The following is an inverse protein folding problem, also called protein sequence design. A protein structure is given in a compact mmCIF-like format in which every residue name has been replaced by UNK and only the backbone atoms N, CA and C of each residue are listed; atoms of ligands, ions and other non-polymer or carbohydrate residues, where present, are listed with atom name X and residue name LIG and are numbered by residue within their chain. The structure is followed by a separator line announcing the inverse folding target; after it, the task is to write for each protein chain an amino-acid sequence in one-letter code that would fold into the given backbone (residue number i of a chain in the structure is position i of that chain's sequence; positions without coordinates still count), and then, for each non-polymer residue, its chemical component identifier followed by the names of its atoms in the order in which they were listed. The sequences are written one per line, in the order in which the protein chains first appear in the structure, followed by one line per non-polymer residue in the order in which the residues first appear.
data_IF_757277128994
#
_entry.id   IF_757277128994
#
_cell.length_a   1.000
_cell.length_b   1.000
_cell.length_c   1.000
_cell.angle_alpha   90.00
_cell.angle_beta   90.00
_cell.angle_gamma   90.00
#
_symmetry.space_group_name_H-M   'P 1'
#
loop_
_entity.id
_entity.type
_entity.pdbx_description
1 polymer ?
#
# COMPACT_ATOMS: atom_id res chain seq x y z
N UNK A 1 -16.37 16.88 6.41
CA UNK A 1 -15.84 15.66 5.21
C UNK A 1 -16.12 14.55 5.98
N UNK A 2 -16.22 13.33 5.63
CA UNK A 2 -15.73 12.12 6.07
C UNK A 2 -13.84 11.59 6.19
N UNK A 3 -13.48 11.54 7.47
CA UNK A 3 -12.24 11.16 6.82
C UNK A 3 -11.94 9.83 6.55
N UNK A 4 -10.66 9.81 5.89
CA UNK A 4 -10.22 8.12 5.19
C UNK A 4 -8.91 8.09 6.19
N UNK A 5 -9.06 6.60 6.66
CA UNK A 5 -7.58 6.64 7.58
C UNK A 5 -6.71 6.12 6.50
N UNK A 6 -6.70 6.26 5.55
CA UNK A 6 -5.05 6.01 4.44
C UNK A 6 -4.68 7.11 3.44
N UNK A 7 -6.44 7.75 2.61
CA UNK A 7 -6.13 8.86 1.64
C UNK A 7 -5.95 10.31 2.47
N UNK A 8 -5.65 10.97 1.41
CA UNK A 8 -5.35 12.53 2.06
C UNK A 8 -7.04 12.63 2.59
N UNK A 9 -6.94 14.00 3.24
CA UNK A 9 -7.92 14.71 4.34
C UNK A 9 -7.77 15.57 5.04
N UNK A 10 -7.46 15.56 5.90
CA UNK A 10 -7.20 16.61 6.73
C UNK A 10 -6.56 17.22 6.48
N UNK A 11 -5.78 18.77 5.78
CA UNK A 11 -4.23 18.71 5.09
C UNK A 11 -3.42 19.11 6.30
N UNK A 12 -3.92 19.68 7.59
CA UNK A 12 -2.46 19.26 8.76
C UNK A 12 -2.02 17.48 9.19
N UNK A 13 -3.07 16.88 8.58
CA UNK A 13 -2.51 15.55 9.05
C UNK A 13 -1.44 14.94 8.24
N UNK A 14 -0.54 14.28 8.97
CA UNK A 14 0.86 13.58 8.15
C UNK A 14 0.32 12.40 7.59
N UNK A 15 0.95 12.10 6.09
CA UNK A 15 0.60 11.14 5.36
C UNK A 15 0.69 9.63 6.55
N UNK A 16 -0.06 8.89 6.72
CA UNK A 16 -0.21 7.48 7.07
C UNK A 16 1.34 6.28 6.86
N UNK A 17 2.17 5.42 7.59
CA UNK A 17 2.49 5.03 7.26
C UNK A 17 2.09 3.46 7.22
N UNK A 18 1.57 2.93 6.23
CA UNK A 18 0.37 2.13 5.70
C UNK A 18 0.94 0.43 5.76
N UNK A 19 2.65 0.45 4.98
CA UNK A 19 3.36 -0.56 5.00
C UNK A 19 3.22 -1.59 5.87
N UNK A 20 3.23 -2.59 5.64
CA UNK A 20 3.03 -3.85 5.25
C UNK A 20 1.79 -3.78 4.35
N UNK A 21 0.36 -3.10 4.94
CA UNK A 21 -1.19 -3.19 4.65
C UNK A 21 -1.28 -2.95 3.06
N UNK A 22 -2.11 -2.80 2.44
CA UNK A 22 -2.57 -2.61 1.69
C UNK A 22 -4.16 -2.28 1.30
N UNK A 23 -4.26 -0.68 1.65
CA UNK A 23 -5.27 -0.11 2.08
C UNK A 23 -6.43 -0.13 0.50
N UNK A 24 -7.39 -1.31 0.31
CA UNK A 24 -7.96 -1.42 -0.65
C UNK A 24 -9.36 -0.84 -1.15
N UNK A 25 -9.94 0.14 0.02
CA UNK A 25 -10.40 1.16 -0.48
C UNK A 25 -10.11 2.21 -0.83
N UNK A 26 -8.59 2.81 -0.24
CA UNK A 26 -8.48 4.11 -0.48
C UNK A 26 -7.56 3.76 -2.50
N UNK A 27 -6.90 2.58 -2.38
CA UNK A 27 -6.97 1.84 -3.95
C UNK A 27 -7.90 2.33 -5.15
N UNK A 28 -9.08 2.16 -4.56
CA UNK A 28 -10.11 1.90 -5.58
C UNK A 28 -10.33 3.35 -5.68
N UNK A 29 -10.55 4.07 -4.65
CA UNK A 29 -10.65 5.53 -4.75
C UNK A 29 -9.94 6.24 -5.17
N UNK A 30 -8.50 5.79 -5.37
CA UNK A 30 -7.39 6.68 -6.63
C UNK A 30 -7.83 6.46 -8.28
N UNK A 31 -8.42 4.94 -8.61
CA UNK A 31 -8.85 4.48 -9.68
C UNK A 31 -10.10 5.45 -10.19
N UNK A 32 -11.24 5.62 -8.58
CA UNK A 32 -12.33 6.23 -9.34
C UNK A 32 -12.25 8.07 -9.73
N UNK A 33 -11.12 8.16 -9.23
CA UNK A 33 -10.73 9.63 -9.16
C UNK A 33 -10.27 10.13 -10.56
N UNK A 34 -9.95 9.03 -11.66
CA UNK A 34 -9.46 8.88 -12.59
C UNK A 34 -10.15 9.39 -13.97
N UNK A 35 -11.72 8.93 -13.62
CA UNK A 35 -12.97 8.70 -14.54
C UNK A 35 -14.32 9.46 -13.68
N UNK A 36 -15.63 9.73 -14.39
CA UNK A 36 -16.60 9.63 -13.91
C UNK A 36 -16.96 8.68 -13.18
N UNK A 37 -18.03 8.96 -12.39
CA UNK A 37 -18.41 8.58 -11.39
C UNK A 37 -19.34 7.35 -12.16
N UNK A 38 -19.87 7.41 -12.67
CA UNK A 38 -21.09 6.33 -13.63
C UNK A 38 -20.03 5.30 -14.33
N UNK A 39 -18.58 5.20 -14.30
CA UNK A 39 -17.21 4.45 -14.54
C UNK A 39 -16.56 3.38 -13.19
N UNK A 40 -17.49 4.10 -12.04
CA UNK A 40 -17.39 3.08 -10.98
C UNK A 40 -18.49 2.95 -10.21
N UNK A 41 -19.49 1.65 -10.89
CA UNK A 41 -20.49 2.03 -10.11
C UNK A 41 -20.65 1.10 -8.83
N UNK A 42 -19.19 0.53 -8.32
CA UNK A 42 -18.92 0.11 -6.92
C UNK A 42 -19.18 1.46 -6.02
N UNK A 43 -19.07 2.67 -6.24
CA UNK A 43 -18.70 3.57 -5.89
C UNK A 43 -20.41 4.61 -5.20
N UNK A 44 -21.61 3.88 -6.34
CA UNK A 44 -22.72 3.85 -5.69
C UNK A 44 -23.63 3.63 -4.34
N UNK A 45 -22.86 1.93 -4.61
CA UNK A 45 -23.12 1.10 -3.57
C UNK A 45 -22.67 1.56 -2.71
N UNK A 46 -21.44 1.97 -2.58
CA UNK A 46 -20.73 2.42 -1.40
C UNK A 46 -21.31 3.76 -0.62
N UNK A 47 -21.71 4.54 -1.57
CA UNK A 47 -22.72 5.49 -0.83
C UNK A 47 -23.71 5.44 0.01
N UNK A 48 -24.33 4.58 -0.77
CA UNK A 48 -25.93 3.95 -0.37
C UNK A 48 -25.81 3.07 0.69
N UNK A 49 -24.83 2.12 0.99
CA UNK A 49 -24.21 1.80 2.34
C UNK A 49 -23.89 2.55 3.24
N UNK A 50 -23.19 3.73 3.17
CA UNK A 50 -22.93 4.58 3.85
C UNK A 50 -24.37 5.44 4.30
N UNK A 51 -24.82 5.89 3.54
CA UNK A 51 -26.35 6.28 4.33
C UNK A 51 -27.24 5.40 4.66
N UNK A 52 -27.43 4.23 4.63
CA UNK A 52 -27.87 2.90 5.33
C UNK A 52 -27.01 2.85 6.79
N UNK A 53 -26.06 3.44 6.92
CA UNK A 53 -25.04 3.71 8.30
C UNK A 53 -24.78 1.99 8.83
N UNK A 54 -24.33 1.23 7.10
CA UNK A 54 -23.79 -0.24 7.29
C UNK A 54 -22.24 0.22 8.13
N UNK A 55 -22.63 -0.78 8.95
CA UNK A 55 -21.43 -0.38 10.31
C UNK A 55 -19.83 -1.55 9.14
N UNK A 56 -20.20 -2.20 8.75
CA UNK A 56 -19.17 -3.38 7.72
C UNK A 56 -18.48 -2.44 6.70
N UNK A 57 -19.35 -1.18 6.25
CA UNK A 57 -18.67 -0.17 5.14
C UNK A 57 -18.15 0.94 5.84
N UNK A 58 -18.95 1.55 6.87
CA UNK A 58 -18.21 2.21 7.86
C UNK A 58 -16.99 2.27 8.19
N UNK A 59 -16.98 1.04 8.66
CA UNK A 59 -15.25 0.68 8.73
C UNK A 59 -14.25 0.34 7.92
N UNK A 60 -14.63 0.09 6.74
CA UNK A 60 -13.59 0.42 6.02
C UNK A 60 -13.17 1.46 5.86
N UNK A 61 -13.85 2.99 5.95
CA UNK A 61 -14.10 4.36 6.29
C UNK A 61 -12.75 4.55 7.14
N UNK A 62 -13.20 4.46 8.34
CA UNK A 62 -12.61 4.42 9.53
C UNK A 62 -13.04 3.61 10.43
N UNK A 63 -12.48 3.01 10.96
CA UNK A 63 -12.41 1.84 12.46
C UNK A 63 -12.32 2.81 14.02
N UNK A 64 -11.83 3.87 13.86
CA UNK A 64 -12.13 5.00 15.26
C UNK A 64 -13.69 5.82 14.90
N UNK A 65 -14.12 5.13 15.48
CA UNK A 65 -15.19 5.74 15.92
C UNK A 65 -16.05 7.43 16.20
N UNK A 66 -14.96 7.80 16.71
CA UNK A 66 -14.69 8.82 17.19
C UNK A 66 -14.52 9.78 16.38
N UNK A 67 -13.84 9.57 14.87
CA UNK A 67 -12.89 10.48 14.25
C UNK A 67 -14.33 9.85 12.94
N UNK A 68 -15.33 8.78 12.82
CA UNK A 68 -16.30 8.94 12.41
C UNK A 68 -17.65 10.06 12.56
N UNK A 69 -17.87 10.86 11.63
CA UNK A 69 -18.74 12.09 12.49
C UNK A 69 -20.32 11.60 12.01
N UNK A 70 -20.78 10.35 11.58
CA UNK A 70 -21.81 9.79 11.89
C UNK A 70 -22.16 8.56 12.30
N UNK A 71 -21.32 8.59 13.26
CA UNK A 71 -21.28 7.11 14.25
C UNK A 71 -22.50 7.05 15.31
N UNK A 72 -23.54 8.14 15.57
CA UNK A 72 -24.03 8.24 16.32
C UNK A 72 -25.47 7.77 15.46
N UNK A 73 -25.65 8.56 13.92
CA UNK A 73 -27.27 8.61 13.23
C UNK A 73 -26.28 8.45 11.90
N UNK A 74 -27.25 7.78 10.67
CA UNK A 74 -26.65 7.66 9.36
C UNK A 74 -26.96 9.22 8.84
N UNK A 75 -26.00 9.15 7.66
CA UNK A 75 -26.00 10.35 7.16
C UNK A 75 -27.43 11.03 6.25
N UNK A 76 -28.26 11.98 6.78
CA UNK A 76 -28.92 11.75 5.33
C UNK A 76 -29.18 12.18 4.22
N UNK A 77 -27.69 13.04 3.54
CA UNK A 77 -27.78 13.06 2.39
C UNK A 77 -25.71 13.25 2.35
N UNK A 78 -25.01 12.78 1.26
CA UNK A 78 -23.94 12.42 0.66
C UNK A 78 -23.84 12.94 -0.67
N UNK A 79 -22.68 13.90 -0.56
CA UNK A 79 -22.24 14.37 -1.85
C UNK A 79 -20.55 14.02 -1.91
N UNK A 80 -19.83 13.76 -3.04
CA UNK A 80 -18.95 13.73 -3.44
C UNK A 80 -17.88 14.92 -4.21
N UNK A 81 -17.26 15.41 -3.56
CA UNK A 81 -16.03 16.26 -4.14
C UNK A 81 -14.60 15.70 -4.35
N UNK A 82 -13.94 16.11 -5.22
CA UNK A 82 -12.93 15.76 -6.46
C UNK A 82 -11.87 16.73 -5.63
N UNK A 83 -11.13 16.50 -5.18
CA UNK A 83 -9.67 17.46 -4.85
C UNK A 83 -8.46 17.12 -5.07
N UNK A 84 -7.61 17.66 -5.32
CA UNK A 84 -6.17 17.60 -5.93
C UNK A 84 -5.39 17.59 -4.63
N UNK A 85 -4.64 17.48 -3.76
CA UNK A 85 -3.80 17.28 -3.58
C UNK A 85 -1.77 17.21 -3.48
N UNK A 86 -1.47 17.83 -2.58
CA UNK A 86 0.12 17.65 -3.04
C UNK A 86 0.69 18.57 -1.85
N UNK A 87 1.83 17.53 -1.39
CA UNK A 87 2.85 18.12 0.26
C UNK A 87 3.43 19.36 -0.52
N UNK A 88 3.20 20.08 0.89
CA UNK A 88 3.91 21.59 0.74
C UNK A 88 5.14 21.25 1.24
N UNK A 89 6.03 22.16 0.82
CA UNK A 89 7.56 22.06 0.86
C UNK A 89 7.44 22.83 2.89
N UNK A 90 8.73 22.27 3.08
CA UNK A 90 9.69 23.05 4.58
C UNK A 90 8.90 24.26 4.86
N UNK A 91 8.15 24.87 5.08
CA UNK A 91 7.79 26.21 5.44
C UNK A 91 9.07 26.81 6.27
N UNK A 92 9.80 27.53 5.22
CA UNK A 92 10.97 28.65 5.60
C UNK A 92 10.33 29.73 6.36
N UNK A 93 9.55 30.44 7.16
CA UNK A 93 9.12 31.34 7.67
C UNK A 93 7.98 31.66 7.95
N UNK A 94 7.02 30.18 8.16
CA UNK A 94 5.63 30.40 8.78
C UNK A 94 5.92 29.90 10.46
N UNK A 95 5.48 30.96 11.56
CA UNK A 95 5.44 31.02 12.63
C UNK A 95 4.49 30.06 13.47
N UNK A 96 4.11 28.67 12.71
CA UNK A 96 3.36 27.75 13.25
C UNK A 96 3.84 26.42 12.61
N UNK A 97 3.35 25.23 12.38
CA UNK A 97 3.39 23.85 11.96
C UNK A 97 2.70 24.28 10.77
N UNK A 98 3.75 24.11 9.78
CA UNK A 98 3.33 23.58 8.34
C UNK A 98 2.17 23.14 8.20
N UNK A 99 1.14 22.71 7.68
CA UNK A 99 -0.05 22.10 7.16
C UNK A 99 0.85 20.71 6.09
N UNK A 100 0.74 19.68 6.18
CA UNK A 100 1.22 18.61 5.24
C UNK A 100 1.09 19.05 3.97
N UNK A 101 -0.31 19.13 3.51
CA UNK A 101 -0.95 19.01 2.44
C UNK A 101 -1.27 20.23 1.93
N UNK A 102 -1.52 21.09 0.87
CA UNK A 102 -1.95 21.48 0.10
C UNK A 102 -3.34 21.27 -0.94
N UNK A 103 -3.94 21.71 -1.30
CA UNK A 103 -5.37 21.18 -1.60
C UNK A 103 -6.29 22.23 -2.42
N UNK A 104 -7.16 21.78 -3.54
CA UNK A 104 -7.35 22.15 -4.71
C UNK A 104 -8.44 21.16 -5.02
N UNK A 105 -9.96 22.29 -4.67
CA UNK A 105 -11.38 21.78 -5.36
C UNK A 105 -11.24 21.61 -6.67
N UNK A 106 -11.40 20.46 -7.55
CA UNK A 106 -11.44 20.13 -8.93
C UNK A 106 -12.57 19.94 -9.86
N UNK A 107 -13.63 19.70 -9.20
CA UNK A 107 -15.37 19.27 -9.39
C UNK A 107 -16.11 18.93 -8.62
N UNK A 108 -17.54 18.53 -8.67
CA UNK A 108 -18.33 17.96 -8.05
C UNK A 108 -17.91 16.39 -8.62
N UNK A 109 -17.62 15.19 -7.75
CA UNK A 109 -17.32 14.33 -8.98
C UNK A 109 -18.58 13.50 -8.67
N UNK A 110 -19.66 13.30 -7.54
CA UNK A 110 -20.77 12.56 -7.14
C UNK A 110 -22.07 13.62 -6.89
N UNK A 111 -23.23 13.75 -7.14
CA UNK A 111 -24.22 14.75 -6.93
C UNK A 111 -24.55 14.44 -5.51
N UNK A 112 -25.38 15.24 -4.88
CA UNK A 112 -25.78 15.02 -3.45
C UNK A 112 -27.41 14.06 -3.69
N UNK A 113 -27.14 13.22 -2.75
CA UNK A 113 -28.09 11.80 -2.97
C UNK A 113 -28.51 11.48 -1.50
N UNK A 114 -29.64 11.37 -1.58
CA UNK A 114 -30.37 10.30 0.17
C UNK A 114 -30.51 9.26 -0.27
N UNK A 115 -31.01 8.43 0.93
CA UNK A 115 -31.92 7.22 0.71
C UNK A 115 -33.00 7.49 -0.05
N UNK A 116 -33.87 6.43 -1.13
CA UNK A 116 -34.87 6.29 -1.69
C UNK A 116 -34.77 7.81 -2.58
N UNK A 117 -33.81 8.03 -3.53
CA UNK A 117 -32.97 9.12 -4.24
C UNK A 117 -33.26 8.50 -5.70
N UNK A 118 -34.25 8.90 -6.66
CA UNK A 118 -34.98 7.40 -7.91
C UNK A 118 -33.48 7.80 -8.87
N UNK A 119 -32.73 8.81 -8.84
CA UNK A 119 -31.34 8.42 -9.46
C UNK A 119 -30.29 7.82 -8.89
N UNK A 120 -29.95 7.60 -7.61
CA UNK A 120 -29.28 6.40 -6.77
C UNK A 120 -29.84 5.41 -7.44
N UNK A 121 -31.17 5.23 -6.84
CA UNK A 121 -31.88 3.76 -7.32
C UNK A 121 -31.58 3.13 -8.43
N UNK A 122 -31.48 4.17 -9.65
CA UNK A 122 -31.49 3.90 -10.72
C UNK A 122 -30.07 2.85 -11.37
N UNK A 123 -28.81 4.24 -10.78
CA UNK A 123 -27.65 4.00 -10.86
C UNK A 123 -27.26 2.42 -10.21
N UNK A 124 -28.03 1.93 -9.00
CA UNK A 124 -28.31 0.60 -8.46
C UNK A 124 -28.68 -0.31 -9.11
N UNK A 125 -29.52 -0.28 -9.68
CA UNK A 125 -30.42 -1.31 -10.21
C UNK A 125 -29.95 -1.02 -11.84
N UNK A 126 -29.14 -0.22 -12.67
CA UNK A 126 -28.42 -1.04 -14.12
C UNK A 126 -27.71 -1.41 -14.01
N UNK A 127 -26.23 -1.23 -12.60
CA UNK A 127 -25.50 -2.16 -12.23
C UNK A 127 -25.88 -3.55 -11.39
N UNK A 128 -26.99 -3.94 -10.99
CA UNK A 128 -27.43 -4.98 -10.75
C UNK A 128 -26.33 -5.09 -8.73
N UNK A 129 -26.75 -4.21 -8.36
CA UNK A 129 -26.46 -3.88 -7.08
C UNK A 129 -27.64 -3.32 -6.12
N UNK A 130 -28.08 -3.80 -6.26
CA UNK A 130 -29.57 -3.69 -5.16
C UNK A 130 -29.25 -4.70 -4.16
N UNK A 131 -29.61 -4.64 -3.00
CA UNK A 131 -29.71 -5.36 -1.89
C UNK A 131 -30.27 -7.09 -2.46
N UNK A 132 -29.66 -8.30 -2.43
CA UNK A 132 -29.73 -9.15 -3.06
C UNK A 132 -30.18 -9.96 -1.46
N UNK A 133 -31.27 -10.78 -1.38
CA UNK A 133 -30.77 -11.76 0.12
C UNK A 133 -29.60 -12.42 0.06
N UNK A 134 -29.17 -12.50 0.87
CA UNK A 134 -27.94 -13.12 1.49
C UNK A 134 -28.15 -14.17 1.54
N UNK A 135 -27.65 -15.37 0.73
CA UNK A 135 -28.10 -17.47 0.33
C UNK A 135 -28.02 -17.16 2.20
N UNK A 136 -28.49 -17.70 3.30
CA UNK A 136 -28.46 -18.24 4.54
C UNK A 136 -27.17 -19.14 4.35
N UNK A 137 -26.12 -19.03 4.96
CA UNK A 137 -25.35 -19.85 5.04
C UNK A 137 -25.35 -20.58 6.00
N UNK A 138 -25.11 -21.95 6.40
CA UNK A 138 -25.58 -22.56 7.80
C UNK A 138 -24.35 -22.42 8.70
N UNK A 139 -24.94 -22.01 9.53
CA UNK A 139 -24.54 -21.50 10.82
C UNK A 139 -23.72 -22.44 11.67
N UNK A 140 -24.17 -23.65 11.70
CA UNK A 140 -23.68 -24.86 12.12
C UNK A 140 -21.66 -25.07 11.53
N UNK A 141 -21.68 -24.52 11.00
CA UNK A 141 -19.76 -25.11 10.37
C UNK A 141 -19.22 -24.31 11.53
N UNK A 142 -18.16 -25.18 11.61
CA UNK A 142 -16.98 -24.71 12.97
C UNK A 142 -16.19 -23.35 12.12
N UNK A 143 -15.66 -23.46 10.59
CA UNK A 143 -14.89 -22.39 10.10
C UNK A 143 -15.98 -21.04 10.14
N UNK A 144 -17.00 -21.00 9.46
CA UNK A 144 -17.60 -19.78 9.90
C UNK A 144 -17.68 -19.02 10.98
N UNK A 145 -17.59 -19.79 12.01
CA UNK A 145 -18.03 -19.36 13.56
C UNK A 145 -16.45 -19.10 13.78
N UNK A 146 -15.44 -19.43 13.69
CA UNK A 146 -14.50 -19.32 14.18
C UNK A 146 -13.64 -18.11 13.12
N UNK A 147 -14.15 -17.68 11.80
CA UNK A 147 -14.04 -16.91 11.44
C UNK A 147 -15.09 -15.16 11.57
N UNK A 148 -15.90 -15.73 11.99
CA UNK A 148 -16.51 -14.82 12.56
C UNK A 148 -15.76 -13.98 14.07
N UNK A 149 -15.47 -14.85 14.89
CA UNK A 149 -14.88 -14.61 16.19
C UNK A 149 -13.41 -14.04 15.87
N UNK A 150 -12.98 -14.37 14.82
CA UNK A 150 -11.29 -13.96 14.37
C UNK A 150 -11.61 -12.16 13.53
N UNK A 151 -12.65 -12.13 13.34
CA UNK A 151 -12.95 -10.65 12.59
C UNK A 151 -13.46 -9.68 13.70
N UNK A 152 -14.35 -10.72 15.03
CA UNK A 152 -14.52 -9.59 15.74
C UNK A 152 -13.66 -9.14 16.59
N UNK A 153 -12.58 -9.93 16.59
CA UNK A 153 -11.38 -9.54 17.80
C UNK A 153 -10.71 -9.05 16.73
N UNK A 154 -10.13 -8.86 15.65
CA UNK A 154 -9.60 -8.06 14.74
C UNK A 154 -10.20 -6.30 13.89
N UNK A 155 -11.74 -6.46 14.51
CA UNK A 155 -12.92 -5.36 14.46
C UNK A 155 -12.25 -4.23 14.85
N UNK A 156 -11.64 -3.64 15.69
CA UNK A 156 -11.46 -2.21 16.51
C UNK A 156 -10.38 -2.17 16.01
N UNK A 157 -9.32 -2.73 15.61
CA UNK A 157 -7.87 -2.08 14.91
C UNK A 157 -8.04 -2.02 13.62
N UNK A 158 -7.07 -1.13 13.22
CA UNK A 158 -7.00 -0.66 11.97
C UNK A 158 -6.00 -1.95 11.35
N UNK A 159 -5.97 -2.16 10.00
CA UNK A 159 -5.17 -3.47 9.62
C UNK A 159 -3.67 -3.33 9.40
N UNK A 160 -3.02 -2.15 9.47
CA UNK A 160 -1.31 -1.68 9.55
C UNK A 160 -1.24 -2.19 11.01
N UNK A 161 -1.67 -2.07 11.77
CA UNK A 161 -2.04 -2.34 13.31
C UNK A 161 -1.73 -4.27 13.53
N UNK A 162 -2.47 -4.74 12.78
CA UNK A 162 -2.86 -6.04 12.86
C UNK A 162 -1.84 -6.72 12.50
N UNK A 163 -1.34 -6.29 11.55
CA UNK A 163 -0.12 -6.74 10.82
C UNK A 163 1.14 -6.32 11.27
N UNK A 164 1.41 -5.55 11.83
CA UNK A 164 2.41 -5.25 12.82
C UNK A 164 2.57 -5.82 13.85
N UNK A 165 1.14 -6.29 14.63
CA UNK A 165 1.63 -7.00 15.65
C UNK A 165 1.67 -8.26 15.43
N UNK A 166 1.10 -9.16 14.35
CA UNK A 166 1.58 -10.36 13.88
C UNK A 166 3.30 -10.82 13.80
N UNK A 167 3.85 -9.75 12.38
CA UNK A 167 5.24 -9.13 12.37
C UNK A 167 5.89 -9.63 13.71
N UNK A 168 5.78 -8.77 14.69
CA UNK A 168 6.24 -8.56 16.03
C UNK A 168 6.31 -10.04 16.90
N UNK A 169 5.31 -10.94 16.92
CA UNK A 169 4.83 -11.64 17.49
C UNK A 169 5.41 -13.19 16.90
N UNK A 170 5.76 -13.06 15.06
CA UNK A 170 6.20 -13.96 14.75
C UNK A 170 8.06 -13.76 14.92
N UNK A 171 8.65 -12.64 14.46
CA UNK A 171 9.84 -12.11 15.47
C UNK A 171 10.36 -12.53 16.42
N UNK A 172 9.18 -12.04 17.14
CA UNK A 172 10.07 -12.37 18.84
C UNK A 172 9.78 -14.10 18.96
N UNK A 173 8.68 -14.99 18.65
CA UNK A 173 9.08 -16.54 18.46
C UNK A 173 10.25 -16.71 17.93
N UNK A 174 10.42 -16.13 16.63
CA UNK A 174 11.79 -16.54 15.84
C UNK A 174 13.15 -16.14 16.89
N UNK A 175 13.27 -14.75 17.28
CA UNK A 175 14.46 -14.61 18.46
C UNK A 175 14.71 -15.57 19.65
N UNK A 176 13.70 -15.70 19.97
CA UNK A 176 13.14 -17.03 21.16
C UNK A 176 13.92 -18.27 21.01
N UNK A 177 13.90 -18.44 19.70
CA UNK A 177 13.76 -20.21 19.16
C UNK A 177 15.58 -19.85 18.73
N UNK A 178 16.14 -18.75 18.31
CA UNK A 178 17.15 -18.43 18.21
C UNK A 178 18.38 -18.49 19.55
N UNK A 179 17.41 -17.68 20.23
CA UNK A 179 18.16 -17.54 21.60
C UNK A 179 18.70 -18.89 22.53
N UNK A 180 17.44 -20.11 22.29
CA UNK A 180 17.18 -20.99 23.05
C UNK A 180 18.14 -22.07 21.97
N UNK A 181 19.04 -22.17 21.29
CA UNK A 181 19.47 -22.65 20.24
C UNK A 181 20.95 -22.31 20.48
N UNK A 182 21.27 -22.20 22.00
CA UNK A 182 22.64 -21.88 22.15
C UNK A 182 23.19 -23.44 21.88
N UNK A 183 24.56 -23.70 20.86
CA UNK A 183 25.72 -24.89 20.99
C UNK A 183 25.91 -24.87 22.46
N UNK A 184 25.45 -26.28 23.11
CA UNK A 184 26.15 -26.46 23.97
C UNK A 184 27.66 -26.63 23.56
N UNK A 185 28.45 -26.01 24.39
CA UNK A 185 29.61 -25.85 23.93
C UNK A 185 30.50 -27.41 24.13
N UNK A 186 30.88 -27.69 22.88
CA UNK A 186 31.99 -28.84 22.27
C UNK A 186 33.38 -28.18 23.30
N UNK A 187 34.21 -28.60 24.10
CA UNK A 187 35.23 -28.68 23.92
C UNK A 187 36.20 -28.74 22.81
N UNK A 188 36.99 -27.88 22.40
CA UNK A 188 37.52 -27.80 21.68
C UNK A 188 38.64 -29.64 21.59
N UNK A 189 38.56 -30.31 20.15
CA UNK A 189 39.41 -31.26 20.39
C UNK A 189 40.86 -31.26 20.36
N UNK A 190 41.93 -31.26 21.31
CA UNK A 190 43.13 -31.24 21.97
C UNK A 190 43.64 -31.47 20.75
N UNK A 191 44.84 -30.69 20.49
CA UNK A 191 45.72 -30.66 19.75
C UNK A 191 46.76 -31.83 19.71
N UNK A 192 46.31 -32.93 18.90
CA UNK A 192 48.13 -33.43 18.88
C UNK A 192 49.00 -32.79 18.24
N UNK A 193 50.28 -32.55 18.87
CA UNK A 193 51.17 -32.50 18.87
C UNK A 193 51.97 -33.64 18.00
N UNK A 194 52.20 -33.75 16.52
CA UNK A 194 52.98 -34.64 15.60
C UNK A 194 54.77 -34.02 15.98
N UNK A 195 55.51 -34.64 15.98
CA UNK A 195 57.05 -34.79 15.71
C UNK A 195 57.32 -33.63 14.57
N UNK A 196 58.02 -32.30 15.06
CA UNK A 196 59.08 -31.56 13.93
C UNK A 196 59.83 -32.65 13.44
N UNK A 197 60.20 -32.45 11.86
CA UNK A 197 61.82 -32.73 10.86
C UNK A 197 61.36 -31.86 9.83
N UNK A 198 61.96 -30.68 9.37
CA UNK A 198 63.19 -30.82 9.07
C UNK A 198 64.09 -30.05 7.71
N UNK A 199 63.94 -28.99 8.74
CA UNK A 199 64.56 -27.88 6.80
C UNK A 199 65.96 -28.38 6.56
N UNK A 200 66.07 -27.92 5.48
CA UNK A 200 66.34 -26.81 5.13
C UNK A 200 66.50 -26.87 3.29
N UNK A 201 66.39 -25.84 2.61
CA UNK A 201 66.64 -24.71 1.44
C UNK A 201 66.66 -25.35 0.29
N UNK A 202 65.52 -24.77 -0.81
CA UNK A 202 66.42 -23.81 -1.74
C UNK A 202 65.60 -22.54 -2.26
N UNK A 203 66.24 -21.88 -2.36
CA UNK A 203 65.17 -20.29 -3.04
C UNK A 203 65.10 -20.35 -4.69
N UNK A 204 64.18 -20.05 -4.73
CA UNK A 204 63.35 -19.70 -6.13
C UNK A 204 62.54 -18.33 -6.30
N UNK A 205 62.83 -17.57 -6.23
CA UNK A 205 61.72 -15.91 -6.43
C UNK A 205 60.40 -16.67 -6.65
N UNK A 206 59.57 -15.47 -5.99
CA UNK A 206 58.10 -15.10 -6.55
C UNK A 206 57.88 -14.34 -7.57
N UNK A 207 57.52 -14.40 -8.52
CA UNK A 207 56.54 -13.35 -9.54
C UNK A 207 55.09 -14.13 -9.85
N UNK A 208 54.03 -13.74 -9.43
CA UNK A 208 52.95 -13.46 -10.00
C UNK A 208 51.56 -12.97 -9.46
N UNK A 209 51.97 -11.95 -9.71
CA UNK A 209 50.37 -11.22 -8.91
C UNK A 209 50.63 -10.50 -10.42
N UNK A 210 49.35 -10.36 -11.35
CA UNK A 210 48.75 -9.40 -12.04
C UNK A 210 48.24 -10.07 -13.15
N UNK A 211 47.02 -11.03 -12.72
CA UNK A 211 46.30 -11.40 -13.57
C UNK A 211 45.01 -11.81 -13.13
N UNK A 212 44.33 -11.10 -12.63
CA UNK A 212 42.67 -11.26 -12.62
C UNK A 212 42.22 -9.21 -12.97
N UNK A 213 43.00 -8.38 -12.75
CA UNK A 213 42.08 -7.12 -12.88
C UNK A 213 42.16 -6.68 -14.14
N UNK A 214 42.40 -7.54 -15.36
CA UNK A 214 42.50 -6.91 -16.95
C UNK A 214 41.00 -7.62 -17.69
N UNK A 215 40.21 -8.76 -16.75
CA UNK A 215 39.22 -9.21 -17.60
C UNK A 215 37.55 -8.34 -17.41
N UNK A 216 37.66 -7.30 -16.06
CA UNK A 216 36.50 -6.41 -15.74
C UNK A 216 36.02 -5.08 -16.84
N UNK A 217 37.54 -4.53 -16.95
CA UNK A 217 37.15 -3.34 -17.86
C UNK A 217 37.27 -3.67 -19.25
N UNK A 218 36.95 -4.64 -20.38
CA UNK A 218 36.42 -5.17 -21.32
C UNK A 218 34.88 -5.58 -21.65
N UNK A 219 34.84 -5.81 -20.58
CA UNK A 219 32.67 -6.12 -20.33
C UNK A 219 31.87 -4.88 -20.45
N UNK A 220 32.61 -3.44 -19.60
CA UNK A 220 32.20 -2.59 -19.36
C UNK A 220 31.60 -1.62 -21.17
N UNK A 221 32.19 -1.90 -21.64
CA UNK A 221 32.64 -0.50 -22.86
C UNK A 221 31.75 -1.33 -23.95
N UNK A 222 31.08 -3.02 -23.87
CA UNK A 222 30.40 -3.43 -24.96
C UNK A 222 29.04 -3.16 -24.78
N UNK A 223 28.26 -2.89 -23.74
CA UNK A 223 26.61 -2.39 -23.39
C UNK A 223 26.16 -1.39 -23.63
N UNK A 224 27.18 0.04 -24.07
CA UNK A 224 27.32 1.45 -24.06
C UNK A 224 26.34 1.79 -25.75
N UNK A 225 26.51 0.36 -26.50
CA UNK A 225 26.26 1.41 -28.26
C UNK A 225 25.98 0.48 -28.76
N UNK A 226 24.73 0.51 -28.50
CA UNK A 226 23.19 -0.71 -28.93
C UNK A 226 21.61 -0.25 -29.13
N UNK A 227 21.71 1.14 -29.49
CA UNK A 227 20.48 1.54 -30.13
C UNK A 227 20.03 2.93 -30.85
N UNK A 228 20.41 3.40 -31.96
CA UNK A 228 19.62 4.21 -32.58
C UNK A 228 20.12 4.09 -33.81
N UNK A 229 19.43 3.86 -35.04
CA UNK A 229 19.50 3.72 -36.41
C UNK A 229 18.01 2.84 -37.08
N UNK A 230 17.42 3.64 -37.41
CA UNK A 230 16.12 3.23 -38.49
C UNK A 230 14.78 4.21 -38.39
N UNK A 231 13.69 4.42 -38.43
CA UNK A 231 13.97 4.90 -40.06
C UNK A 231 12.94 6.01 -40.61
N UNK A 232 13.27 6.83 -41.20
CA UNK A 232 12.15 7.13 -42.19
C UNK A 232 12.34 8.64 -43.19
N UNK A 233 12.67 8.18 -43.78
CA UNK A 233 12.70 9.88 -44.95
C UNK A 233 11.27 9.80 -45.24
N UNK A 234 10.87 11.28 -45.94
CA UNK A 234 8.95 11.46 -46.27
C UNK A 234 8.98 12.87 -46.33
N UNK A 235 9.53 13.18 -47.69
CA UNK A 235 9.04 14.73 -48.22
C UNK A 235 7.76 15.45 -48.04
N UNK A 236 7.62 16.50 -48.05
CA UNK A 236 5.96 16.90 -48.61
C UNK A 236 6.24 18.58 -48.21
N UNK A 237 6.84 19.48 -48.81
CA UNK A 237 6.63 20.90 -48.95
C UNK A 237 5.20 21.59 -48.73
N UNK A 238 4.98 22.52 -48.19
CA UNK A 238 4.19 23.52 -48.43
C UNK A 238 4.33 24.87 -47.85
N UNK A 239 4.77 25.99 -48.55
CA UNK A 239 4.52 27.27 -48.37
C UNK A 239 3.31 27.91 -47.58
N UNK A 240 3.69 29.06 -47.00
CA UNK A 240 2.62 30.30 -47.32
C UNK A 240 1.43 30.70 -46.83
N UNK A 241 2.03 32.35 -45.46
CA UNK A 241 0.73 33.15 -45.78
C UNK A 241 -0.68 32.73 -45.13
N UNK A 242 -0.68 33.42 -43.95
CA UNK A 242 -0.93 34.95 -43.93
C UNK A 242 -0.90 34.68 -42.01
#
# INVERSE_FOLDING_TARGET
EIEFMYKPGNVSAAPPVVAPHQPRLDWQMWFAALAHHSSSPWFASFVYRLLQGKEDVIRLVQVDESQYPFSARPPVYIRAQLYKYWFTGSAEGSQGPAPWWRRQQLQEFFPTVSLGDPALESLLSQHGLKDKPSPQRSADALLPWLLRSLRQLVRPFSGPTVLWSLYLVAATVCLLRALGRRPRGGAPPARHKGPRRGEPTDRGGGERNGQVRRKEAKEAEERGEGRARGAADGHGASKKKK
#
